data_IF_319072894741
#
_entry.id   IF_319072894741
#
_cell.length_a   1.000
_cell.length_b   1.000
_cell.length_c   1.000
_cell.angle_alpha   90.00
_cell.angle_beta   90.00
_cell.angle_gamma   90.00
#
_symmetry.space_group_name_H-M   'P 1'
#
loop_
_entity.id
_entity.type
_entity.pdbx_description
1 polymer ?
#
# COMPACT_ATOMS: atom_id res chain seq x y z
N UNK A 1 20.12 8.63 8.53
CA UNK A 1 18.91 8.50 8.75
C UNK A 1 18.14 8.67 7.08
N UNK A 2 16.94 8.21 7.31
CA UNK A 2 16.28 8.08 5.32
C UNK A 2 15.16 7.92 6.08
N UNK A 3 14.06 9.03 5.28
CA UNK A 3 12.81 9.09 5.01
C UNK A 3 12.60 8.62 3.59
N UNK A 4 11.48 8.16 3.44
CA UNK A 4 11.25 7.47 2.71
C UNK A 4 9.74 7.46 2.19
N UNK A 5 8.98 7.83 0.65
CA UNK A 5 7.72 7.90 0.26
C UNK A 5 7.14 6.04 -0.42
N UNK A 6 5.83 5.72 0.72
CA UNK A 6 5.15 4.74 -0.31
C UNK A 6 4.37 4.87 -1.29
N UNK A 7 4.10 3.51 -1.70
CA UNK A 7 4.74 2.32 -1.38
C UNK A 7 6.03 1.73 -1.36
N UNK A 8 7.13 0.66 -0.72
CA UNK A 8 8.23 0.87 -0.96
C UNK A 8 8.78 0.03 -2.11
N UNK A 9 8.13 -0.76 -2.34
CA UNK A 9 8.45 -1.52 -3.78
C UNK A 9 7.00 -2.04 -4.69
N UNK A 10 7.22 -1.93 -5.94
CA UNK A 10 6.05 -2.46 -6.87
C UNK A 10 5.89 -4.19 -7.09
N UNK A 11 6.79 -5.15 -6.61
CA UNK A 11 6.97 -6.64 -6.23
C UNK A 11 7.84 -6.90 -5.45
N UNK A 12 7.27 -8.06 -5.16
CA UNK A 12 8.13 -8.78 -4.21
C UNK A 12 9.63 -8.83 -4.28
N UNK A 13 10.57 -8.81 -5.43
CA UNK A 13 11.95 -8.76 -5.28
C UNK A 13 12.36 -7.58 -4.96
N UNK A 14 11.74 -6.33 -5.04
CA UNK A 14 11.83 -4.87 -4.26
C UNK A 14 11.90 -5.27 -2.68
N UNK A 15 10.86 -5.20 -2.66
CA UNK A 15 9.73 -5.97 -0.76
C UNK A 15 11.65 -6.37 -0.63
N UNK A 16 11.57 -7.95 -0.62
CA UNK A 16 12.84 -8.19 -0.07
C UNK A 16 14.37 -7.35 0.02
N UNK A 17 14.33 -6.77 -1.38
CA UNK A 17 15.71 -5.81 -1.41
C UNK A 17 15.62 -4.46 -0.45
N UNK A 18 14.24 -3.99 0.03
CA UNK A 18 14.23 -2.73 0.52
C UNK A 18 14.00 -3.69 2.15
N UNK A 19 13.43 -4.81 2.70
CA UNK A 19 13.83 -5.20 4.06
C UNK A 19 15.00 -5.36 4.21
N UNK A 20 15.90 -5.67 3.50
CA UNK A 20 17.08 -6.04 3.67
C UNK A 20 17.79 -4.68 3.80
N UNK A 21 17.41 -3.68 3.34
CA UNK A 21 18.38 -2.39 3.40
C UNK A 21 18.07 -1.60 4.62
N UNK A 22 16.53 -1.55 5.19
CA UNK A 22 16.46 -1.66 6.71
C UNK A 22 16.67 -2.00 7.78
N UNK A 23 17.29 -3.84 7.40
CA UNK A 23 18.06 -4.61 8.51
C UNK A 23 19.64 -3.46 8.47
N UNK A 24 20.05 -3.15 7.70
CA UNK A 24 21.25 -2.38 7.68
C UNK A 24 21.24 -1.15 8.29
N UNK A 25 20.28 -0.53 8.21
CA UNK A 25 19.89 0.80 8.43
C UNK A 25 20.03 0.76 10.21
N UNK A 26 19.53 -0.19 10.44
CA UNK A 26 19.04 -0.53 11.86
C UNK A 26 20.26 -1.23 12.69
N UNK A 27 21.15 -1.55 12.18
CA UNK A 27 22.85 -2.39 12.61
C UNK A 27 23.57 -1.28 12.40
N UNK A 28 23.51 0.07 11.89
CA UNK A 28 23.83 1.47 11.93
C UNK A 28 23.07 2.42 12.95
N UNK A 29 21.96 1.60 13.82
CA UNK A 29 20.94 2.70 14.32
C UNK A 29 20.84 3.95 13.88
N UNK A 30 20.62 4.06 12.55
CA UNK A 30 19.66 5.30 11.71
C UNK A 30 18.46 4.93 11.69
N UNK A 31 17.57 5.89 12.24
CA UNK A 31 16.45 6.64 12.18
C UNK A 31 15.87 6.36 10.24
N UNK A 32 14.41 5.69 10.36
CA UNK A 32 14.20 5.02 8.95
C UNK A 32 12.98 5.36 9.56
N UNK A 33 12.35 6.50 8.78
CA UNK A 33 10.87 6.25 8.60
C UNK A 33 10.43 6.65 6.98
N UNK A 34 9.06 6.14 7.09
CA UNK A 34 8.34 5.68 6.21
C UNK A 34 6.95 7.07 5.56
N UNK A 35 6.64 7.02 4.47
CA UNK A 35 5.10 7.85 4.02
C UNK A 35 4.47 7.37 4.45
N UNK A 36 4.25 6.45 5.70
CA UNK A 36 2.97 5.72 6.15
C UNK A 36 2.17 7.22 7.36
N UNK A 37 1.86 7.82 6.89
CA UNK A 37 1.74 9.03 7.76
C UNK A 37 0.32 9.06 8.88
N UNK A 38 0.12 8.14 8.22
CA UNK A 38 -1.37 7.78 9.60
C UNK A 38 -1.06 7.27 10.92
N UNK A 39 0.40 6.86 10.79
CA UNK A 39 1.04 6.24 12.07
C UNK A 39 1.82 7.27 12.77
N UNK A 40 1.86 8.49 12.10
CA UNK A 40 1.81 9.53 12.80
C UNK A 40 1.19 10.54 13.40
N UNK A 41 -0.60 10.12 13.09
CA UNK A 41 -1.40 10.69 13.33
C UNK A 41 -1.93 10.55 14.70
N UNK A 42 -1.92 11.50 15.88
CA UNK A 42 -2.56 11.26 16.97
C UNK A 42 -3.84 10.79 17.20
N UNK A 43 -4.52 11.22 16.55
CA UNK A 43 -5.96 10.25 16.69
C UNK A 43 -6.09 8.65 16.08
N UNK A 44 -5.25 8.34 15.29
CA UNK A 44 -5.12 7.14 14.84
C UNK A 44 -4.12 6.65 15.81
N UNK A 45 -2.64 7.02 16.41
CA UNK A 45 -1.83 6.55 17.60
C UNK A 45 -3.16 6.12 19.03
N UNK A 46 -3.61 7.22 19.59
CA UNK A 46 -4.47 7.10 20.41
C UNK A 46 -5.47 6.02 20.70
N UNK A 47 -6.43 5.84 18.82
CA UNK A 47 -7.32 4.95 19.21
C UNK A 47 -7.01 3.17 18.93
N UNK A 48 -5.76 3.45 18.52
CA UNK A 48 -5.03 1.67 17.93
C UNK A 48 -4.76 1.96 19.59
N UNK A 49 -3.95 2.33 20.23
CA UNK A 49 -3.57 1.79 21.39
C UNK A 49 -5.12 1.69 22.10
N UNK A 50 -6.18 2.32 21.96
CA UNK A 50 -7.18 2.02 23.01
C UNK A 50 -7.71 0.74 22.63
N UNK A 51 -7.96 0.01 21.31
CA UNK A 51 -8.40 -1.01 20.43
C UNK A 51 -7.43 -2.04 20.86
N UNK A 52 -5.99 -1.78 21.12
CA UNK A 52 -5.21 -3.08 21.46
C UNK A 52 -5.04 -3.29 22.81
N UNK A 53 -5.90 -2.37 23.60
CA UNK A 53 -5.80 -2.49 25.41
C UNK A 53 -7.45 -2.72 25.12
N UNK A 54 -7.53 -3.66 24.42
CA UNK A 54 -9.50 -4.08 24.66
C UNK A 54 -10.40 -3.01 24.71
N UNK A 55 -10.48 -1.97 24.12
CA UNK A 55 -11.61 -0.90 24.53
C UNK A 55 -13.36 -1.50 23.13
N UNK A 56 -12.76 -2.74 22.26
CA UNK A 56 -13.43 -2.75 21.70
C UNK A 56 -14.00 -4.69 21.85
N UNK A 57 -12.91 -5.47 22.47
CA UNK A 57 -12.84 -6.40 23.21
C UNK A 57 -12.15 -7.29 21.76
N UNK A 58 -12.08 -8.36 22.03
CA UNK A 58 -11.24 -8.98 20.51
C UNK A 58 -11.77 -8.67 19.14
N UNK A 59 -11.04 -8.81 18.32
CA UNK A 59 -11.17 -8.11 16.97
C UNK A 59 -11.92 -9.48 16.02
N UNK A 60 -12.90 -9.54 15.46
CA UNK A 60 -13.59 -10.81 14.85
C UNK A 60 -13.38 -10.19 13.61
N UNK A 61 -13.47 -8.99 12.97
CA UNK A 61 -12.90 -9.12 11.40
C UNK A 61 -12.76 -6.85 11.54
N UNK A 62 -12.09 -7.06 9.90
CA UNK A 62 -12.02 -5.47 9.15
C UNK A 62 -12.37 -5.27 8.51
N UNK A 63 -12.95 -3.72 8.11
CA UNK A 63 -12.65 -3.55 6.88
C UNK A 63 -12.62 -1.88 6.58
N UNK A 64 -11.43 -2.21 4.97
CA UNK A 64 -11.19 -1.24 4.35
C UNK A 64 -11.33 -0.33 2.74
N UNK A 65 -11.79 0.52 2.76
CA UNK A 65 -11.88 1.38 1.43
C UNK A 65 -11.32 2.34 1.00
N UNK A 66 -10.51 2.05 -0.29
CA UNK A 66 -10.29 3.35 -1.12
C UNK A 66 -10.87 3.30 -1.89
N UNK A 67 -12.16 3.77 -1.93
CA UNK A 67 -13.16 4.06 -3.27
C UNK A 67 -13.23 5.42 -3.70
N UNK A 68 -12.49 5.69 -5.04
CA UNK A 68 -12.10 7.02 -5.31
C UNK A 68 -12.27 7.14 -7.03
N UNK A 69 -11.48 7.91 -7.10
CA UNK A 69 -11.45 8.56 -8.67
C UNK A 69 -9.75 8.29 -8.51
N UNK A 70 -9.30 8.20 -10.35
CA UNK A 70 -8.20 8.40 -10.42
C UNK A 70 -7.46 9.37 -10.10
N UNK A 71 -6.58 9.76 -9.69
CA UNK A 71 -6.12 10.79 -9.43
C UNK A 71 -5.79 11.59 -10.41
N UNK A 72 -5.06 11.10 -11.58
CA UNK A 72 -4.64 12.18 -13.04
C UNK A 72 -4.00 10.29 -13.66
N UNK A 73 -4.32 11.08 -15.23
CA UNK A 73 -3.70 10.76 -16.46
C UNK A 73 -3.76 11.88 -17.52
N UNK A 74 -2.58 11.62 -18.20
CA UNK A 74 -1.87 12.48 -18.89
C UNK A 74 -1.90 11.76 -20.77
N UNK A 75 -2.50 12.60 -21.29
CA UNK A 75 -2.27 11.99 -22.94
C UNK A 75 -0.75 12.83 -22.59
N UNK A 76 -0.17 12.03 -23.81
CA UNK A 76 1.29 12.16 -24.56
C UNK A 76 1.64 13.69 -24.73
N UNK A 77 2.42 14.81 -24.39
CA UNK A 77 2.93 15.62 -24.86
C UNK A 77 3.56 15.68 -25.92
N UNK A 78 3.85 16.52 -27.04
CA UNK A 78 4.82 16.60 -28.32
C UNK A 78 6.13 17.22 -27.46
N UNK A 79 6.28 17.99 -26.30
CA UNK A 79 7.36 18.06 -25.91
C UNK A 79 8.40 16.92 -25.07
N UNK A 80 7.53 15.87 -24.60
CA UNK A 80 8.27 14.54 -24.09
C UNK A 80 8.61 13.82 -25.08
N UNK A 81 9.79 13.64 -25.00
CA UNK A 81 10.69 12.98 -26.28
C UNK A 81 10.53 11.83 -26.30
N UNK A 82 10.74 11.06 -25.26
CA UNK A 82 10.85 9.25 -25.10
C UNK A 82 9.51 8.69 -24.35
N UNK A 83 9.92 7.71 -24.64
CA UNK A 83 8.72 6.57 -24.05
C UNK A 83 8.77 6.87 -22.54
N UNK A 84 9.88 6.25 -22.00
CA UNK A 84 10.67 6.18 -20.59
C UNK A 84 9.97 7.86 -20.36
N UNK A 85 10.12 8.94 -20.24
CA UNK A 85 9.84 10.45 -19.97
C UNK A 85 8.53 10.28 -19.64
N UNK A 86 7.72 9.92 -21.12
CA UNK A 86 6.27 9.80 -20.49
C UNK A 86 5.93 8.87 -19.69
N UNK A 87 6.39 7.67 -19.76
CA UNK A 87 5.82 6.59 -18.56
C UNK A 87 6.00 7.56 -16.98
N UNK A 88 7.23 8.17 -17.01
CA UNK A 88 7.63 8.40 -15.89
C UNK A 88 6.46 9.83 -15.11
N UNK A 89 6.62 10.82 -16.65
CA UNK A 89 5.00 11.61 -16.10
C UNK A 89 3.91 11.36 -15.78
N UNK A 90 4.12 10.10 -16.40
CA UNK A 90 2.08 9.40 -16.36
C UNK A 90 2.61 8.07 -15.15
N UNK A 91 3.28 8.37 -14.06
CA UNK A 91 4.05 7.35 -13.41
C UNK A 91 2.79 6.30 -12.97
N UNK A 92 1.42 7.16 -12.73
CA UNK A 92 0.56 6.74 -11.84
C UNK A 92 -0.16 5.74 -12.57
N UNK A 93 -0.35 5.96 -13.83
CA UNK A 93 -1.14 4.74 -14.69
C UNK A 93 -0.03 3.62 -15.12
N UNK A 94 0.79 3.02 -14.44
CA UNK A 94 1.81 2.18 -15.29
C UNK A 94 2.15 0.82 -13.77
N UNK A 95 2.02 -0.22 -13.86
CA UNK A 95 2.09 -1.57 -13.25
C UNK A 95 3.36 -1.03 -12.00
N UNK A 96 4.29 -0.82 -12.88
CA UNK A 96 6.04 -1.23 -12.97
C UNK A 96 6.70 0.08 -12.12
N UNK A 97 4.85 1.31 -11.95
CA UNK A 97 5.88 2.76 -11.46
C UNK A 97 5.34 2.31 -10.42
N UNK A 98 4.06 2.43 -10.23
CA UNK A 98 2.98 2.52 -8.70
C UNK A 98 2.49 1.07 -8.24
N UNK A 99 2.33 0.20 -9.25
CA UNK A 99 2.20 -1.40 -8.18
C UNK A 99 0.50 -1.62 -8.51
N UNK A 100 -0.26 -0.86 -9.33
CA UNK A 100 -1.84 -0.61 -9.27
C UNK A 100 -2.11 0.16 -8.16
N UNK A 101 -3.76 0.78 -8.46
CA UNK A 101 -4.16 0.96 -7.29
C UNK A 101 -4.18 0.98 -5.39
N UNK A 102 -4.14 -0.72 -5.61
CA UNK A 102 -4.34 -1.76 -4.05
C UNK A 102 -2.95 -1.21 -3.64
N UNK A 103 -2.06 -1.09 -4.13
CA UNK A 103 -0.44 -0.86 -3.82
C UNK A 103 -0.37 0.81 -3.79
N UNK A 104 -0.69 1.22 -4.62
CA UNK A 104 -0.04 2.68 -4.47
C UNK A 104 -1.13 3.88 -3.66
N UNK A 105 -2.26 3.25 -3.74
CA UNK A 105 -3.00 4.34 -2.41
C UNK A 105 -3.76 3.15 -1.65
N UNK A 106 -4.21 2.27 -1.72
CA UNK A 106 -4.89 1.34 -0.65
C UNK A 106 -4.07 0.63 0.25
N UNK A 107 -2.55 0.78 0.16
CA UNK A 107 -1.97 0.50 1.30
C UNK A 107 -1.97 1.30 2.82
N UNK A 108 -2.26 2.58 2.13
CA UNK A 108 -2.99 3.56 3.38
C UNK A 108 -4.03 2.95 4.42
N UNK A 109 -4.73 2.00 4.09
CA UNK A 109 -5.82 1.39 4.82
C UNK A 109 -5.17 0.14 5.42
N UNK A 110 -4.57 -0.50 4.09
CA UNK A 110 -4.24 -1.84 4.79
C UNK A 110 -3.42 -1.94 5.97
N UNK A 111 -2.60 -0.85 5.76
CA UNK A 111 -1.03 -0.56 6.54
C UNK A 111 -1.65 -0.28 8.03
N UNK A 112 -3.04 -0.04 8.43
CA UNK A 112 -3.68 1.09 9.67
C UNK A 112 -4.09 -0.56 10.23
N UNK A 113 -4.95 -1.83 9.39
CA UNK A 113 -5.07 -2.87 10.06
C UNK A 113 -4.03 -3.83 10.53
N UNK A 114 -2.61 -3.75 9.21
CA UNK A 114 -1.83 -4.33 9.89
C UNK A 114 -1.14 -3.89 11.41
N UNK A 115 -0.81 -2.19 11.57
CA UNK A 115 -0.76 -1.78 12.72
C UNK A 115 -1.58 -2.44 13.46
N UNK A 116 -2.98 -2.63 13.75
CA UNK A 116 -4.20 -3.07 15.04
C UNK A 116 -3.87 -4.08 14.90
N UNK A 117 -3.58 -5.13 14.27
CA UNK A 117 -3.18 -6.75 14.44
C UNK A 117 -1.55 -7.24 14.63
N UNK A 118 -0.82 -5.91 14.57
CA UNK A 118 0.36 -6.24 14.73
C UNK A 118 1.31 -7.06 14.08
N UNK A 119 0.47 -7.66 13.11
CA UNK A 119 1.21 -8.31 12.10
C UNK A 119 0.64 -8.04 10.55
N UNK A 120 1.19 -9.08 10.00
CA UNK A 120 0.58 -9.10 8.02
C UNK A 120 -0.67 -10.39 8.13
N UNK A 121 -1.17 -10.32 7.20
CA UNK A 121 -2.13 -11.46 6.92
C UNK A 121 -1.46 -12.80 6.57
N UNK A 122 -1.75 -13.85 6.85
CA UNK A 122 -1.15 -14.99 6.60
C UNK A 122 -1.38 -15.41 4.93
N UNK A 123 -2.64 -15.11 4.31
CA UNK A 123 -3.21 -15.69 3.21
C UNK A 123 -4.04 -14.55 2.72
N UNK A 124 -4.62 -14.59 1.24
CA UNK A 124 -5.23 -13.85 0.46
C UNK A 124 -6.29 -14.58 -0.40
N UNK A 125 -7.37 -14.07 -0.64
CA UNK A 125 -7.85 -14.37 -2.19
C UNK A 125 -8.58 -13.21 -2.31
N UNK A 126 -8.25 -12.97 -4.18
CA UNK A 126 -8.66 -11.86 -4.23
C UNK A 126 -9.34 -11.46 -5.95
N UNK A 127 -10.49 -11.21 -5.84
CA UNK A 127 -10.47 -10.64 -7.46
C UNK A 127 -10.77 -9.22 -7.86
N UNK A 128 -10.98 -8.71 -9.10
CA UNK A 128 -11.06 -7.51 -9.31
C UNK A 128 -10.89 -7.33 -11.13
N UNK A 129 -10.78 -6.25 -11.62
CA UNK A 129 -10.53 -6.21 -12.76
C UNK A 129 -10.31 -4.82 -13.46
N UNK A 130 -10.57 -4.79 -14.98
CA UNK A 130 -10.96 -3.53 -15.86
C UNK A 130 -12.32 -3.27 -16.00
N UNK A 131 -12.85 -2.30 -15.33
CA UNK A 131 -14.86 -2.25 -15.87
C UNK A 131 -14.61 -0.98 -17.09
N UNK A 132 -14.07 -0.06 -16.50
CA UNK A 132 -14.51 1.22 -16.76
C UNK A 132 -13.20 1.83 -17.77
N UNK A 133 -11.75 1.78 -17.41
CA UNK A 133 -10.90 2.63 -18.08
C UNK A 133 -10.72 2.59 -19.80
N UNK A 134 -10.80 2.93 -20.48
CA UNK A 134 -10.10 3.11 -22.06
C UNK A 134 -9.51 2.38 -22.14
N UNK A 135 -8.74 1.52 -23.52
CA UNK A 135 -8.11 0.76 -23.65
C UNK A 135 -7.50 1.97 -24.56
N UNK A 136 -6.74 3.17 -23.92
CA UNK A 136 -6.04 4.18 -24.12
C UNK A 136 -4.36 4.11 -23.64
N UNK A 137 -3.93 5.35 -24.14
CA UNK A 137 -1.91 5.12 -23.96
C UNK A 137 -1.96 5.40 -22.46
N UNK A 138 -3.06 6.85 -21.94
CA UNK A 138 -2.84 7.60 -20.61
C UNK A 138 -3.26 6.76 -19.58
N UNK A 139 -3.77 5.64 -19.77
CA UNK A 139 -4.21 5.05 -18.40
C UNK A 139 -3.17 3.05 -18.23
N UNK A 140 -2.97 3.24 -19.00
CA UNK A 140 -1.91 2.56 -18.92
C UNK A 140 -2.22 1.12 -18.65
N UNK A 141 -1.50 -0.01 -18.04
CA UNK A 141 -1.90 -0.99 -18.27
C UNK A 141 -2.51 -1.61 -16.72
N UNK A 142 -3.26 -0.58 -15.58
CA UNK A 142 -3.78 -0.76 -14.62
C UNK A 142 -5.25 -1.60 -15.04
N UNK A 143 -5.77 -2.12 -13.67
CA UNK A 143 -6.34 -2.16 -13.25
C UNK A 143 -7.75 -0.90 -12.58
N UNK A 144 -8.44 -1.10 -12.53
CA UNK A 144 -10.10 -0.05 -11.76
C UNK A 144 -10.08 -0.38 -10.52
N UNK A 145 -10.35 -1.79 -10.28
CA UNK A 145 -11.10 -2.02 -9.21
C UNK A 145 -10.37 -3.41 -8.33
N UNK A 146 -9.89 -3.81 -6.90
CA UNK A 146 -10.00 -5.07 -6.83
C UNK A 146 -10.72 -5.04 -5.23
N UNK A 147 -10.91 -6.76 -4.79
CA UNK A 147 -11.93 -7.02 -3.95
C UNK A 147 -11.15 -8.09 -3.66
N UNK A 148 -10.42 -7.74 -1.78
CA UNK A 148 -9.35 -9.04 -1.68
C UNK A 148 -9.90 -9.46 0.23
N UNK A 149 -9.95 -10.51 0.30
CA UNK A 149 -9.96 -11.33 1.44
C UNK A 149 -8.82 -11.71 2.05
N UNK A 150 -8.43 -10.75 2.81
CA UNK A 150 -7.07 -11.13 3.80
C UNK A 150 -7.62 -11.92 4.96
N UNK A 151 -7.01 -13.27 5.27
CA UNK A 151 -7.25 -13.67 6.63
C UNK A 151 -5.64 -13.82 6.83
N UNK A 152 -5.59 -13.27 8.47
CA UNK A 152 -4.56 -13.10 10.00
C UNK A 152 -4.41 -14.78 10.17
N UNK A 153 -3.43 -14.58 10.94
CA UNK A 153 -2.97 -16.62 11.25
C UNK A 153 -4.02 -16.43 12.61
N UNK A 154 -4.69 -15.58 12.94
CA UNK A 154 -5.62 -16.04 14.00
C UNK A 154 -7.36 -15.96 13.49
N UNK A 155 -7.29 -15.92 12.58
CA UNK A 155 -8.71 -16.33 11.47
C UNK A 155 -9.52 -15.15 11.82
N UNK A 156 -8.97 -13.95 11.71
CA UNK A 156 -9.36 -12.81 11.48
C UNK A 156 -9.31 -12.49 10.20
N UNK A 157 -10.69 -12.01 9.55
CA UNK A 157 -10.49 -11.13 8.45
C UNK A 157 -10.32 -9.97 7.73
N UNK A 158 -9.92 -9.43 6.92
CA UNK A 158 -9.60 -7.62 6.67
C UNK A 158 -10.21 -8.10 4.94
N UNK A 159 -11.46 -7.64 5.09
CA UNK A 159 -12.54 -7.36 3.54
C UNK A 159 -11.68 -5.98 3.17
N UNK A 160 -11.18 -5.92 1.95
CA UNK A 160 -10.08 -4.64 1.29
C UNK A 160 -11.16 -4.71 0.07
N UNK A 161 -11.32 -3.20 -0.40
CA UNK A 161 -12.30 -3.10 -1.26
C UNK A 161 -11.45 -1.60 -1.64
N UNK A 162 -10.98 -1.48 -3.11
CA UNK A 162 -10.10 -0.36 -3.84
C UNK A 162 -10.96 -0.06 -5.16
N UNK A 163 -11.21 1.18 -5.65
CA UNK A 163 -11.38 1.32 -7.40
C UNK A 163 -11.39 2.74 -7.59
N UNK A 164 -11.33 2.84 -8.90
CA UNK A 164 -10.91 4.62 -9.58
C UNK A 164 -11.99 4.52 -10.28
N UNK A 165 -13.11 4.81 -9.59
CA UNK A 165 -14.81 4.67 -10.52
C UNK A 165 -15.22 6.08 -10.93
N UNK A 166 -15.60 7.10 -11.96
CA UNK A 166 -15.78 8.11 -12.12
C UNK A 166 -17.02 8.27 -12.04
N UNK A 167 -17.93 9.30 -11.03
CA UNK A 167 -19.28 9.49 -10.84
C UNK A 167 -20.25 8.54 -9.92
N UNK A 168 -18.77 7.79 -9.17
CA UNK A 168 -19.75 6.97 -8.10
C UNK A 168 -19.01 7.41 -6.64
N UNK A 169 -19.80 6.74 -5.28
CA UNK A 169 -19.88 7.12 -3.73
C UNK A 169 -18.53 6.80 -4.17
N UNK A 170 -17.69 8.32 -3.49
CA UNK A 170 -16.64 7.92 -3.04
C UNK A 170 -16.38 7.50 -1.29
N UNK A 171 -15.80 6.58 -1.02
CA UNK A 171 -15.61 6.45 0.26
C UNK A 171 -13.85 5.49 0.73
N UNK A 172 -13.58 6.45 1.92
CA UNK A 172 -12.14 6.50 2.21
C UNK A 172 -11.95 6.03 3.81
N UNK A 173 -11.92 4.79 4.18
CA UNK A 173 -12.05 4.71 5.68
C UNK A 173 -11.41 3.17 5.83
N UNK A 174 -11.01 3.25 7.29
CA UNK A 174 -10.70 1.68 7.80
C UNK A 174 -12.05 1.57 8.84
N UNK A 175 -12.44 0.35 9.17
CA UNK A 175 -13.33 0.23 10.08
C UNK A 175 -12.77 -1.56 11.30
N UNK A 176 -12.69 -1.49 12.37
CA UNK A 176 -12.72 -2.50 12.54
C UNK A 176 -13.85 -2.96 13.91
N UNK A 177 -14.10 -4.30 13.72
CA UNK A 177 -15.13 -5.17 14.66
C UNK A 177 -14.59 -5.83 15.58
N UNK A 178 -14.87 -5.51 16.84
CA UNK A 178 -14.69 -6.67 18.00
C UNK A 178 -16.20 -7.05 18.65
N UNK A 179 -15.94 -8.15 20.00
CA UNK A 179 -16.94 -8.71 20.03
C UNK A 179 -17.57 -7.86 21.25
N UNK A 180 -16.91 -6.51 21.70
CA UNK A 180 -17.46 -4.98 22.50
C UNK A 180 -17.99 -4.16 21.67
N UNK A 181 -17.52 -3.96 20.51
CA UNK A 181 -17.79 -2.67 19.60
C UNK A 181 -16.97 -2.42 18.37
N UNK A 182 -17.37 -1.33 18.04
CA UNK A 182 -15.95 -1.13 16.86
C UNK A 182 -15.64 0.45 16.35
N UNK A 183 -15.15 0.28 15.55
CA UNK A 183 -14.09 2.23 15.93
C UNK A 183 -13.68 1.98 14.22
N UNK A 184 -13.79 3.57 13.80
CA UNK A 184 -13.31 3.65 12.62
C UNK A 184 -11.87 4.12 12.27
N UNK A 185 -10.78 3.13 13.44
CA UNK A 185 -9.28 3.85 13.78
C UNK A 185 -9.25 4.59 14.27
N UNK A 186 -9.60 6.17 14.20
CA UNK A 186 -8.88 7.39 14.49
C UNK A 186 -10.08 8.04 15.33
N UNK A 187 -11.20 7.84 15.69
CA UNK A 187 -12.38 7.73 16.32
C UNK A 187 -12.45 8.15 18.02
N UNK A 188 -11.24 7.86 19.10
CA UNK A 188 -11.45 7.78 20.07
C UNK A 188 -10.18 8.79 20.43
N UNK A 189 -9.35 9.44 19.22
CA UNK A 189 -8.17 10.31 19.18
C UNK A 189 -8.60 11.70 18.67
N UNK A 190 -7.49 12.48 19.09
CA UNK A 190 -7.65 13.75 18.35
C UNK A 190 -5.85 14.06 17.53
N UNK A 191 -5.90 14.67 16.73
CA UNK A 191 -4.81 14.89 15.87
C UNK A 191 -4.75 16.72 16.20
N UNK A 192 -3.74 17.42 16.59
CA UNK A 192 -3.32 18.65 17.03
C UNK A 192 -2.22 19.16 16.18
N UNK A 193 -1.55 18.43 15.07
CA UNK A 193 -0.88 18.86 13.69
C UNK A 193 -1.28 17.84 12.59
N UNK A 194 -1.22 18.34 11.64
CA UNK A 194 -0.81 17.94 10.52
C UNK A 194 -0.04 16.85 10.28
N UNK A 195 -0.64 15.44 9.84
CA UNK A 195 0.35 14.45 10.15
C UNK A 195 1.47 13.91 9.22
N UNK A 196 1.21 14.78 8.29
CA UNK A 196 2.44 15.03 7.10
C UNK A 196 3.43 15.85 7.40
N UNK A 197 3.36 16.80 8.75
CA UNK A 197 4.17 17.75 9.06
C UNK A 197 4.71 16.83 10.31
N UNK A 198 3.90 15.60 11.13
CA UNK A 198 3.91 15.10 12.15
C UNK A 198 5.45 14.46 12.04
N UNK A 199 5.01 13.43 10.95
CA UNK A 199 5.64 12.21 10.36
C UNK A 199 7.11 12.97 10.46
N UNK A 200 7.75 14.43 10.12
CA UNK A 200 8.87 15.05 9.80
C UNK A 200 9.41 14.72 11.36
N UNK A 201 8.55 15.59 11.92
CA UNK A 201 8.78 16.13 13.52
C UNK A 201 8.99 15.11 14.05
N UNK A 202 8.67 13.52 13.68
CA UNK A 202 9.03 12.57 14.68
C UNK A 202 10.36 12.13 14.57
N UNK A 203 10.37 11.77 12.74
CA UNK A 203 12.02 11.92 12.39
C UNK A 203 13.07 12.75 12.68
N UNK A 204 12.96 14.01 13.00
CA UNK A 204 14.35 14.90 13.47
C UNK A 204 14.16 14.43 14.81
N UNK A 205 13.02 14.41 15.52
CA UNK A 205 13.08 14.49 16.68
C UNK A 205 14.00 13.19 17.20
N UNK A 206 13.53 12.11 16.75
CA UNK A 206 14.13 10.20 16.82
C UNK A 206 15.95 10.43 16.18
N UNK A 207 16.39 11.34 15.21
CA UNK A 207 17.62 11.76 14.81
C UNK A 207 18.21 12.50 16.33
N UNK A 208 17.88 13.68 17.33
CA UNK A 208 18.64 14.34 17.58
C UNK A 208 18.38 13.79 18.97
N UNK A 209 17.51 12.91 19.04
CA UNK A 209 17.99 11.81 20.07
C UNK A 209 16.19 12.54 21.49
N UNK A 210 15.79 14.19 21.00
CA UNK A 210 14.83 14.18 21.94
C UNK A 210 13.52 12.79 21.69
N UNK A 211 13.63 11.74 20.97
CA UNK A 211 12.15 10.91 21.26
C UNK A 211 12.93 9.50 21.13
N UNK A 212 12.01 8.33 21.39
CA UNK A 212 13.11 7.13 20.97
C UNK A 212 13.30 6.87 19.59
N UNK A 213 14.22 6.32 19.22
CA UNK A 213 14.42 5.65 18.06
C UNK A 213 13.42 5.28 17.43
N UNK A 214 13.27 5.65 16.22
CA UNK A 214 12.59 5.51 15.27
C UNK A 214 12.83 4.77 13.51
N UNK A 215 11.62 3.39 13.75
CA UNK A 215 12.04 2.94 12.41
C UNK A 215 10.89 2.19 12.51
N UNK A 216 10.19 2.45 11.06
CA UNK A 216 8.74 2.26 10.49
C UNK A 216 9.23 1.45 8.91
N UNK A 217 10.59 1.35 8.36
CA UNK A 217 10.70 0.43 7.40
C UNK A 217 10.17 -0.70 7.12
N UNK A 218 9.94 -1.41 8.09
CA UNK A 218 9.57 -3.17 8.30
C UNK A 218 7.96 -2.96 7.75
N UNK A 219 7.45 -2.33 9.05
CA UNK A 219 6.10 -2.20 8.95
C UNK A 219 5.15 -1.62 7.52
N UNK A 220 6.02 -0.72 7.20
CA UNK A 220 5.53 -0.68 5.99
C UNK A 220 6.23 -1.34 4.28
N UNK A 221 7.03 -2.01 4.59
CA UNK A 221 7.27 -2.63 4.06
C UNK A 221 6.23 -4.42 3.90
N UNK A 222 6.21 -4.89 5.05
CA UNK A 222 4.61 -5.91 5.43
C UNK A 222 3.83 -5.33 4.56
N UNK A 223 3.05 -4.30 4.72
CA UNK A 223 2.21 -3.29 4.64
C UNK A 223 1.78 -3.34 2.98
N UNK A 224 3.14 -3.09 2.10
CA UNK A 224 3.66 -3.13 0.91
C UNK A 224 3.53 -4.19 0.10
N UNK A 225 3.86 -5.34 0.66
CA UNK A 225 3.78 -7.02 0.67
C UNK A 225 2.76 -7.24 0.83
N UNK A 226 1.81 -6.85 1.70
CA UNK A 226 0.13 -7.20 1.93
C UNK A 226 -0.67 -6.79 0.74
N UNK A 227 -0.50 -5.29 -0.14
CA UNK A 227 -0.97 -4.79 -1.23
C UNK A 227 -0.63 -5.96 -2.42
N UNK A 228 0.81 -6.13 -2.78
CA UNK A 228 0.93 -6.63 -3.49
C UNK A 228 0.54 -8.41 -3.80
N UNK A 229 0.38 -9.13 -2.68
CA UNK A 229 0.26 -9.91 -2.31
C UNK A 229 -1.39 -10.38 -3.18
N UNK A 230 -2.38 -9.39 -2.52
CA UNK A 230 -4.06 -8.94 -3.45
C UNK A 230 -4.03 -8.63 -4.39
N UNK A 231 -2.85 -8.16 -5.09
CA UNK A 231 -2.72 -7.55 -6.44
C UNK A 231 -2.24 -8.83 -6.77
N UNK A 232 -1.42 -10.01 -6.75
CA UNK A 232 -0.97 -11.44 -7.71
C UNK A 232 -2.14 -12.09 -7.33
N UNK A 233 -2.71 -12.22 -6.51
CA UNK A 233 -3.70 -13.17 -6.17
C UNK A 233 -5.05 -12.35 -7.31
N UNK A 234 -5.60 -11.96 -6.88
CA UNK A 234 -6.30 -10.73 -8.09
C UNK A 234 -5.85 -11.85 -9.64
N UNK A 235 -4.60 -10.93 -10.07
CA UNK A 235 -4.45 -11.12 -11.26
C UNK A 235 -3.85 -13.01 -11.97
N UNK A 236 -3.80 -13.60 -10.84
CA UNK A 236 -3.71 -15.16 -10.94
C UNK A 236 -5.00 -16.17 -10.71
N UNK A 237 -6.21 -15.17 -9.80
CA UNK A 237 -7.40 -15.99 -9.39
C UNK A 237 -6.71 -16.77 -8.44
N UNK A 238 -5.75 -17.13 -7.95
CA UNK A 238 -5.56 -18.03 -6.90
C UNK A 238 -5.31 -17.55 -5.38
N UNK A 239 -5.71 -18.45 -4.68
CA UNK A 239 -5.35 -17.91 -2.98
C UNK A 239 -3.84 -17.71 -3.16
N UNK A 240 -3.56 -16.49 -2.12
CA UNK A 240 -1.61 -17.13 -2.08
C UNK A 240 -1.56 -17.05 -0.25
N UNK A 241 -0.57 -17.44 -0.56
CA UNK A 241 0.10 -17.25 1.21
C UNK A 241 1.29 -16.56 1.36
N UNK A 242 1.22 -15.91 2.24
CA UNK A 242 1.99 -14.85 2.39
C UNK A 242 3.81 -15.40 1.84
N UNK A 243 3.85 -16.61 2.51
CA UNK A 243 5.77 -16.57 2.57
C UNK A 243 6.26 -17.23 0.52
N UNK A 244 4.94 -17.95 0.25
CA UNK A 244 4.88 -17.70 -0.85
C UNK A 244 4.61 -16.62 -2.04
N UNK A 245 4.03 -15.55 -1.71
CA UNK A 245 3.68 -14.18 -2.09
C UNK A 245 5.07 -13.67 -2.27
N UNK A 246 5.83 -13.67 -1.12
CA UNK A 246 6.57 -12.86 -0.80
C UNK A 246 8.39 -13.53 -1.18
N UNK A 247 8.08 -15.00 -1.17
CA UNK A 247 9.39 -15.51 -2.11
C UNK A 247 9.48 -15.44 -3.50
N UNK A 248 8.38 -15.15 -4.10
CA UNK A 248 8.19 -15.32 -5.65
C UNK A 248 9.08 -14.74 -6.31
N UNK A 249 9.43 -15.39 -7.80
CA UNK A 249 10.75 -15.00 -7.79
C UNK A 249 9.78 -13.93 -9.32
N UNK A 250 9.09 -12.80 -9.06
CA UNK A 250 8.28 -11.80 -9.85
C UNK A 250 9.29 -10.56 -9.51
N UNK A 251 9.56 -9.97 -10.77
CA UNK A 251 10.03 -8.61 -10.88
C UNK A 251 9.57 -7.94 -11.53
N UNK A 252 8.74 -6.81 -11.83
CA UNK A 252 8.06 -5.65 -12.85
C UNK A 252 8.56 -4.96 -12.72
N UNK A 253 9.90 -4.62 -12.31
CA UNK A 253 10.57 -2.88 -13.14
C UNK A 253 11.11 -3.60 -14.15
N UNK A 254 11.44 -2.50 -15.66
CA UNK A 254 12.72 -3.06 -15.93
C UNK A 254 13.76 -2.79 -15.62
N UNK A 255 14.65 -3.79 -15.98
CA UNK A 255 15.57 -4.02 -15.73
C UNK A 255 16.73 -3.14 -15.95
N UNK A 256 16.76 -3.04 -17.04
CA UNK A 256 17.44 -1.88 -18.03
C UNK A 256 16.84 -1.00 -18.76
N UNK A 257 16.58 0.27 -17.90
CA UNK A 257 15.81 1.76 -18.21
C UNK A 257 17.12 2.57 -18.89
N UNK A 258 16.18 2.93 -20.15
CA UNK A 258 17.00 3.72 -21.02
C UNK A 258 16.17 4.27 -21.74
N UNK A 259 16.53 5.75 -21.72
CA UNK A 259 15.96 7.06 -22.70
C UNK A 259 15.31 6.95 -23.77
N UNK A 260 16.35 6.14 -24.62
CA UNK A 260 16.01 5.90 -25.91
C UNK A 260 15.31 4.45 -26.47
N UNK A 261 14.81 3.56 -25.32
CA UNK A 261 14.45 2.41 -25.64
C UNK A 261 12.85 2.62 -25.06
N UNK A 262 12.34 1.93 -26.36
CA UNK A 262 10.49 1.92 -26.60
C UNK A 262 9.89 0.81 -25.47
N UNK A 263 9.10 1.70 -24.49
CA UNK A 263 8.58 1.09 -23.51
C UNK A 263 7.16 0.94 -23.82
N UNK A 264 6.46 -0.08 -24.48
CA UNK A 264 5.22 -0.27 -24.33
C UNK A 264 4.22 -0.49 -23.44
N UNK A 265 2.83 -0.57 -23.68
CA UNK A 265 2.53 -0.57 -22.04
C UNK A 265 1.76 -2.35 -22.19
N UNK A 266 1.84 -2.99 -21.36
CA UNK A 266 1.92 -4.29 -20.82
C UNK A 266 0.24 -4.86 -21.23
N UNK A 267 0.02 -6.33 -21.78
CA UNK A 267 -0.99 -6.74 -21.94
C UNK A 267 -1.76 -6.22 -20.44
N UNK A 268 -2.99 -5.87 -20.27
CA UNK A 268 -3.68 -5.90 -18.97
C UNK A 268 -4.05 -7.56 -18.58
N UNK A 269 -3.82 -7.40 -17.17
CA UNK A 269 -3.84 -8.90 -16.90
C UNK A 269 -5.04 -9.77 -16.71
N UNK A 270 -5.04 -11.15 -17.29
CA UNK A 270 -6.77 -11.34 -16.87
C UNK A 270 -6.94 -12.90 -16.06
N UNK A 271 -7.44 -12.60 -14.87
CA UNK A 271 -7.58 -14.12 -13.79
C UNK A 271 -7.50 -15.05 -14.61
N UNK A 272 -6.66 -16.12 -14.12
CA UNK A 272 -5.83 -17.51 -14.84
C UNK A 272 -5.49 -17.68 -16.10
N UNK A 273 -5.09 -16.07 -16.92
CA UNK A 273 -4.17 -16.16 -18.08
C UNK A 273 -2.91 -15.64 -18.08
N UNK A 274 -2.84 -15.77 -16.65
CA UNK A 274 -1.16 -14.90 -16.35
C UNK A 274 -0.12 -16.32 -16.05
#
# INVERSE_FOLDING_TARGET
HIFTEKPIAVDPAGVRRFMSAVKKAEEKKLCFHTGTQRRSSNAYRETIKKIQDGAIGDIIAARVYWNGELPFSHDRKPEWKTDLEYRLRNWYNQIWTCGDNIVEQHIHNIDVINWIMGTHPAKVVASGGRAWKPREEKYGDLWDHFECDFEYANGVHMFSYSRHWVNSKNDVFEEVFGTKGKSRCNDMGKDTMDHYVQEHVDLIKAIRGEAPYLNTGIACAESTMTAIMGRMSAYTGQELKWDEALNADLSIVPEDLDWNKPYPIGPIPVPGKV
#
